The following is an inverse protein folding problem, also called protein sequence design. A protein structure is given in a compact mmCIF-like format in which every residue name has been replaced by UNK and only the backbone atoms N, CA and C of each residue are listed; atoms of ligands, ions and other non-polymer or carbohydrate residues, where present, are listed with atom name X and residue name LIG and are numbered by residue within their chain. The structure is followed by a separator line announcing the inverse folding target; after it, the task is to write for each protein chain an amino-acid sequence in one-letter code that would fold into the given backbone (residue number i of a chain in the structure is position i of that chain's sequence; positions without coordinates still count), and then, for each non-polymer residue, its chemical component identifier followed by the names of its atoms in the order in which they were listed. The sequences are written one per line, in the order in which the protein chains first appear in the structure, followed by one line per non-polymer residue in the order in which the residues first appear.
data_IF_794531591485
#
_entry.id   IF_794531591485
#
_cell.length_a   1.000
_cell.length_b   1.000
_cell.length_c   1.000
_cell.angle_alpha   90.00
_cell.angle_beta   90.00
_cell.angle_gamma   90.00
#
_symmetry.space_group_name_H-M   'P 1'
#
loop_
_entity.id
_entity.type
_entity.pdbx_description
1 polymer ?
#
# COMPACT_ATOMS: atom_id res chain seq x y z
N UNK A 1 -2.72 -5.75 13.37
CA UNK A 1 -1.94 -7.05 12.82
C UNK A 1 -2.96 -6.89 11.54
N UNK A 2 -3.05 -6.62 9.72
CA UNK A 2 -3.81 -6.75 8.65
C UNK A 2 -2.68 -7.98 8.14
N UNK A 3 -3.91 -8.60 7.61
CA UNK A 3 -3.42 -9.96 6.77
C UNK A 3 -3.91 -9.35 5.71
N UNK A 4 -2.69 -8.78 4.73
CA UNK A 4 -3.42 -8.96 3.30
C UNK A 4 -3.60 -10.06 2.38
N UNK A 5 -4.09 -10.71 1.93
CA UNK A 5 -4.14 -12.53 0.86
C UNK A 5 -4.16 -11.83 -0.21
N UNK A 6 -3.21 -11.67 -0.60
CA UNK A 6 -3.11 -11.25 -2.52
C UNK A 6 -3.82 -12.41 -3.49
N UNK A 7 -5.10 -12.34 -4.59
CA UNK A 7 -5.14 -13.21 -5.26
C UNK A 7 -5.76 -12.12 -6.41
N UNK A 8 -5.16 -11.93 -7.45
CA UNK A 8 -5.60 -11.09 -8.82
C UNK A 8 -6.73 -10.29 -9.07
N UNK A 9 -6.78 -9.30 -9.67
CA UNK A 9 -7.27 -8.43 -9.57
C UNK A 9 -8.86 -8.24 -9.23
N UNK A 10 -9.92 -7.25 -8.55
CA UNK A 10 -10.34 -6.78 -8.08
C UNK A 10 -11.68 -7.22 -8.98
N UNK A 11 -11.99 -7.47 -10.20
CA UNK A 11 -12.69 -7.48 -11.41
C UNK A 11 -13.32 -9.09 -11.24
N UNK A 12 -12.51 -10.30 -10.99
CA UNK A 12 -13.31 -11.43 -10.91
C UNK A 12 -14.57 -11.95 -9.55
N UNK A 13 -14.69 -10.95 -9.31
CA UNK A 13 -15.32 -10.75 -7.41
C UNK A 13 -17.20 -11.15 -7.25
N UNK A 14 -17.48 -10.90 -8.66
CA UNK A 14 -18.30 -10.70 -9.30
C UNK A 14 -19.92 -12.00 -8.91
N UNK A 15 -19.56 -12.77 -9.33
CA UNK A 15 -20.14 -14.09 -9.67
C UNK A 15 -20.02 -15.40 -8.97
N UNK A 16 -20.69 -16.19 -8.50
CA UNK A 16 -21.16 -17.27 -7.19
C UNK A 16 -20.66 -18.57 -8.40
N UNK A 17 -20.29 -18.48 -9.53
CA UNK A 17 -19.37 -19.72 -10.09
C UNK A 17 -18.38 -19.52 -10.24
N UNK A 18 -17.85 -18.28 -10.11
CA UNK A 18 -15.93 -18.42 -9.84
C UNK A 18 -15.34 -18.63 -8.41
N UNK A 19 -16.19 -18.97 -7.36
CA UNK A 19 -16.06 -19.28 -5.88
C UNK A 19 -14.86 -20.45 -5.83
N UNK A 20 -16.15 -21.60 -6.62
CA UNK A 20 -15.08 -22.86 -6.36
C UNK A 20 -14.05 -23.04 -7.14
N UNK A 21 -13.96 -22.46 -8.68
CA UNK A 21 -12.76 -22.40 -9.51
C UNK A 21 -11.84 -21.91 -8.96
N UNK A 22 -12.29 -20.27 -8.30
CA UNK A 22 -11.08 -19.68 -7.73
C UNK A 22 -10.36 -20.44 -6.49
N UNK A 23 -11.12 -20.78 -5.50
CA UNK A 23 -10.83 -21.71 -4.47
C UNK A 23 -9.59 -22.80 -4.94
N UNK A 24 -10.29 -23.54 -5.81
CA UNK A 24 -9.02 -24.70 -6.42
C UNK A 24 -8.15 -24.28 -7.19
N UNK A 25 -8.13 -22.71 -7.49
CA UNK A 25 -6.86 -22.24 -8.50
C UNK A 25 -5.94 -22.01 -7.41
N UNK A 26 -6.57 -21.32 -6.58
CA UNK A 26 -5.65 -20.68 -5.49
C UNK A 26 -5.38 -21.70 -4.17
N UNK A 27 -5.94 -23.17 -3.44
CA UNK A 27 -5.18 -24.11 -3.29
C UNK A 27 -3.72 -24.25 -3.95
N UNK A 28 -3.90 -24.32 -5.41
CA UNK A 28 -2.74 -24.95 -6.36
C UNK A 28 -1.42 -23.44 -6.38
N UNK A 29 -2.04 -21.95 -6.06
CA UNK A 29 -1.38 -21.20 -6.41
C UNK A 29 -0.22 -20.37 -4.74
N UNK A 30 1.07 -20.52 -4.60
CA UNK A 30 1.41 -20.42 -2.94
C UNK A 30 0.79 -18.77 -2.72
N UNK A 31 0.16 -18.39 -2.01
CA UNK A 31 -0.57 -17.28 -1.29
C UNK A 31 0.61 -16.89 -0.19
N UNK A 32 0.91 -15.65 -0.98
CA UNK A 32 2.22 -14.88 -0.15
C UNK A 32 1.59 -14.12 0.71
N UNK A 33 1.69 -14.19 1.90
CA UNK A 33 1.33 -13.72 3.40
C UNK A 33 2.52 -12.28 3.49
N UNK A 34 1.67 -11.43 3.42
CA UNK A 34 2.33 -10.32 3.69
C UNK A 34 2.03 -9.72 5.63
N UNK A 35 2.80 -9.14 6.32
CA UNK A 35 2.37 -9.18 7.64
C UNK A 35 3.19 -7.36 8.04
N UNK A 36 2.33 -6.36 8.31
CA UNK A 36 2.96 -5.09 8.67
C UNK A 36 2.56 -4.86 9.91
N UNK A 37 3.55 -4.01 10.64
CA UNK A 37 3.63 -3.41 12.12
C UNK A 37 2.39 -2.93 12.35
N UNK A 38 1.76 -2.38 11.58
CA UNK A 38 0.85 -1.05 11.11
C UNK A 38 -0.15 -1.13 10.34
N UNK A 39 -1.32 -0.28 10.57
CA UNK A 39 -2.40 -0.54 9.85
C UNK A 39 -1.86 0.62 8.64
N UNK A 40 -1.36 1.20 8.81
CA UNK A 40 -0.86 2.46 7.84
C UNK A 40 -0.24 1.97 6.56
N UNK A 41 0.93 1.22 7.26
CA UNK A 41 1.80 0.34 6.30
C UNK A 41 1.04 -0.64 5.42
N UNK A 42 0.43 -1.57 5.62
CA UNK A 42 -0.54 -2.72 4.82
C UNK A 42 -1.32 -1.72 4.26
N UNK A 43 -2.16 -0.45 4.45
CA UNK A 43 -2.77 -0.14 3.54
C UNK A 43 -2.09 0.82 2.23
N UNK A 44 -0.89 1.09 2.79
CA UNK A 44 -0.14 1.53 1.48
C UNK A 44 -0.04 0.79 0.52
N UNK A 45 0.97 -0.61 1.35
CA UNK A 45 0.84 -1.45 0.23
C UNK A 45 -0.24 -1.83 -0.42
N UNK A 46 -1.15 -2.64 -0.01
CA UNK A 46 -2.65 -2.54 -0.84
C UNK A 46 -3.03 -1.43 -1.75
N UNK A 47 -2.47 -0.74 -1.66
CA UNK A 47 -2.83 0.88 -2.50
C UNK A 47 -1.81 0.20 -4.01
N UNK A 48 -0.46 0.08 -3.43
CA UNK A 48 0.84 0.08 -4.33
C UNK A 48 0.82 -1.04 -5.39
N UNK A 49 0.30 -1.82 -4.91
CA UNK A 49 -0.45 -3.39 -5.45
C UNK A 49 -1.72 -3.09 -6.37
N UNK A 50 -2.38 -2.45 -6.16
CA UNK A 50 -3.87 -1.98 -6.81
C UNK A 50 -3.74 -1.10 -7.86
N UNK A 51 -3.18 -0.33 -7.97
CA UNK A 51 -2.66 1.02 -8.38
C UNK A 51 -4.28 1.26 -9.21
N UNK A 52 -5.16 1.65 -8.35
CA UNK A 52 -6.63 1.84 -8.90
C UNK A 52 -6.38 3.08 -8.87
N UNK A 53 -7.26 4.46 -9.43
CA UNK A 53 -7.66 5.78 -9.81
C UNK A 53 -8.33 5.97 -8.73
N UNK A 54 -9.03 4.78 -7.94
CA UNK A 54 -9.91 5.08 -6.57
C UNK A 54 -8.56 5.09 -5.23
N UNK A 55 -7.69 5.15 -4.98
CA UNK A 55 -6.95 4.74 -4.25
C UNK A 55 -7.33 5.57 -3.01
N UNK A 56 -7.92 7.09 -3.77
CA UNK A 56 -8.37 7.83 -2.32
C UNK A 56 -9.04 7.57 -1.45
N UNK A 57 -10.37 7.18 -2.41
CA UNK A 57 -11.64 6.53 -1.50
C UNK A 57 -11.06 5.04 -0.34
N UNK A 58 -10.17 4.21 -1.21
CA UNK A 58 -9.75 3.09 -0.51
C UNK A 58 -9.12 2.92 1.02
N UNK A 59 -8.22 4.23 0.61
CA UNK A 59 -7.78 4.67 2.04
C UNK A 59 -8.46 5.71 2.64
N UNK A 60 -9.30 6.14 2.13
CA UNK A 60 -10.03 6.71 3.34
C UNK A 60 -11.07 5.75 3.94
N UNK A 61 -11.47 4.98 3.57
CA UNK A 61 -12.00 3.84 4.00
C UNK A 61 -11.33 2.86 4.93
N UNK A 62 -10.30 2.99 4.56
CA UNK A 62 -9.52 1.84 5.40
C UNK A 62 -8.35 2.45 6.13
N UNK A 63 -8.21 3.80 5.95
CA UNK A 63 -7.48 4.61 7.33
C UNK A 63 -8.69 5.73 7.85
N UNK A 64 -9.31 5.24 8.85
CA UNK A 64 -10.72 6.42 9.19
C UNK A 64 -9.68 7.28 10.58
N UNK A 65 -8.81 7.49 10.13
CA UNK A 65 -7.95 9.02 10.79
C UNK A 65 -8.52 10.19 11.17
N UNK A 66 -7.79 10.90 12.44
CA UNK A 66 -8.53 12.52 12.52
C UNK A 66 -8.06 13.35 11.19
N UNK A 67 -8.97 14.02 11.36
CA UNK A 67 -8.99 15.05 9.91
C UNK A 67 -7.73 16.31 10.42
N UNK A 68 -6.61 15.78 11.29
CA UNK A 68 -5.11 16.80 11.04
C UNK A 68 -4.74 17.12 9.86
N UNK A 69 -3.87 18.34 10.41
CA UNK A 69 -2.97 19.08 9.09
C UNK A 69 -1.77 18.14 8.96
N UNK A 70 -1.41 17.23 9.63
CA UNK A 70 -0.71 16.49 9.40
C UNK A 70 -0.82 15.20 8.58
N UNK A 71 -2.52 14.69 8.93
CA UNK A 71 -2.68 13.54 8.11
C UNK A 71 -3.43 14.02 6.55
N UNK A 72 -3.64 15.09 6.77
CA UNK A 72 -4.22 15.46 5.13
C UNK A 72 -2.63 15.79 4.05
N UNK A 73 -1.66 16.57 4.65
CA UNK A 73 -0.01 16.43 4.03
C UNK A 73 0.32 15.46 3.63
N UNK A 74 -0.12 14.38 4.47
CA UNK A 74 0.66 12.91 4.41
C UNK A 74 0.02 12.52 3.39
N UNK A 75 -1.20 12.01 3.20
CA UNK A 75 -2.03 12.03 2.34
C UNK A 75 -1.90 11.93 1.10
N UNK A 76 -1.87 13.48 0.77
CA UNK A 76 -1.50 14.19 -0.37
C UNK A 76 -0.38 13.66 -0.97
N UNK A 77 0.82 13.54 -0.10
CA UNK A 77 2.07 13.33 -0.51
C UNK A 77 1.98 11.85 -1.33
N UNK A 78 1.22 10.84 -0.51
CA UNK A 78 1.56 9.60 -0.42
C UNK A 78 0.75 9.09 -1.99
N UNK A 79 -0.73 9.61 -1.67
CA UNK A 79 -1.76 9.82 -3.48
C UNK A 79 -0.72 10.13 -4.60
N UNK A 80 -0.05 11.13 -4.47
CA UNK A 80 0.88 11.37 -5.52
C UNK A 80 1.92 11.01 -6.01
N UNK A 81 2.54 9.88 -4.87
CA UNK A 81 3.59 8.75 -5.49
C UNK A 81 2.73 7.90 -5.74
N UNK A 82 2.09 7.40 -5.18
CA UNK A 82 0.87 6.23 -5.69
C UNK A 82 0.89 6.50 -7.06
N UNK A 83 0.29 7.65 -7.52
CA UNK A 83 -0.33 7.95 -9.12
C UNK A 83 1.16 8.04 -10.16
N UNK A 84 2.01 8.89 -9.82
CA UNK A 84 2.94 8.72 -10.60
C UNK A 84 3.84 7.64 -10.24
N UNK A 85 3.75 7.13 -9.75
CA UNK A 85 4.73 5.59 -9.60
C UNK A 85 6.39 6.05 -8.93
N UNK A 86 6.75 7.40 -8.29
CA UNK A 86 7.30 7.59 -7.37
C UNK A 86 8.17 6.66 -6.40
N UNK A 87 9.35 6.98 -6.53
CA UNK A 87 10.30 6.14 -5.15
C UNK A 87 9.22 7.02 -3.77
N UNK A 88 10.12 6.21 -2.83
CA UNK A 88 9.00 6.19 -1.41
C UNK A 88 10.18 7.16 -0.58
N UNK A 89 11.49 7.48 -1.24
CA UNK A 89 11.90 8.66 -0.52
C UNK A 89 11.63 10.32 -0.18
N UNK A 90 11.08 10.54 1.15
CA UNK A 90 10.27 11.72 1.52
C UNK A 90 11.57 11.74 1.78
N UNK A 91 12.09 13.63 1.52
CA UNK A 91 13.24 14.60 1.72
C UNK A 91 12.47 15.38 2.87
N UNK A 92 12.92 15.46 3.84
CA UNK A 92 12.42 16.52 4.86
C UNK A 92 11.55 17.61 4.51
N UNK A 93 12.27 18.71 3.20
CA UNK A 93 12.06 19.40 2.30
C UNK A 93 10.97 19.16 1.37
N UNK A 94 10.50 18.05 1.60
CA UNK A 94 9.07 17.70 0.68
C UNK A 94 7.49 17.93 1.32
N UNK A 95 7.79 17.61 2.97
CA UNK A 95 6.59 18.07 3.46
C UNK A 95 6.96 18.99 4.87
N UNK A 96 8.29 19.65 5.29
CA UNK A 96 8.84 20.12 5.85
C UNK A 96 8.52 22.19 5.84
N UNK A 97 6.90 22.46 5.88
CA UNK A 97 7.42 24.10 5.73
C UNK A 97 7.61 25.26 6.75
N UNK A 98 8.20 24.17 7.79
CA UNK A 98 8.66 24.86 9.28
C UNK A 98 7.70 25.67 10.24
N UNK A 99 6.64 24.95 9.81
CA UNK A 99 5.34 25.26 10.63
C UNK A 99 4.54 24.62 11.68
N UNK A 100 5.49 22.99 11.29
CA UNK A 100 4.56 22.30 12.25
C UNK A 100 5.15 22.59 13.49
N UNK A 101 4.28 21.86 14.35
CA UNK A 101 4.57 21.59 15.69
C UNK A 101 5.91 20.48 16.16
N UNK A 102 6.13 20.54 17.38
CA UNK A 102 7.50 19.42 17.56
C UNK A 102 6.49 17.68 17.31
N UNK A 103 5.03 17.86 17.76
CA UNK A 103 3.95 16.33 17.86
C UNK A 103 3.77 16.28 16.70
N UNK A 104 3.32 17.27 15.87
CA UNK A 104 3.34 17.26 14.04
C UNK A 104 4.25 16.83 13.86
N UNK A 105 5.07 17.04 13.78
CA UNK A 105 6.54 16.70 13.03
C UNK A 105 7.01 15.29 13.23
N UNK A 106 7.10 14.82 14.83
CA UNK A 106 6.89 13.20 15.13
C UNK A 106 6.17 12.68 14.39
N UNK A 107 4.22 12.81 14.49
CA UNK A 107 3.49 12.48 13.54
C UNK A 107 3.91 11.79 12.09
N UNK A 108 4.52 13.19 11.10
CA UNK A 108 4.47 12.56 10.14
C UNK A 108 5.67 12.33 9.91
N UNK A 109 7.11 11.87 10.66
CA UNK A 109 7.82 11.27 10.14
C UNK A 109 7.58 9.97 10.75
N UNK A 110 6.66 9.59 11.64
CA UNK A 110 6.22 7.89 11.91
C UNK A 110 6.02 7.55 10.12
N UNK A 111 4.46 8.82 10.19
CA UNK A 111 3.55 7.84 8.90
C UNK A 111 4.74 8.01 7.75
N UNK A 112 5.45 8.98 7.57
CA UNK A 112 6.27 8.20 6.46
C UNK A 112 7.01 7.28 6.14
N UNK A 113 7.69 6.92 7.80
CA UNK A 113 8.34 5.72 7.87
C UNK A 113 7.53 4.58 7.50
N UNK A 114 6.16 4.81 7.87
CA UNK A 114 5.34 3.49 7.98
C UNK A 114 5.08 3.41 5.90
N UNK A 115 4.95 4.12 5.27
CA UNK A 115 4.89 4.11 3.81
C UNK A 115 6.23 3.60 3.08
N UNK A 116 7.21 4.28 3.80
CA UNK A 116 8.86 3.58 3.20
C UNK A 116 8.86 2.08 3.21
N UNK A 117 8.41 1.52 4.59
CA UNK A 117 8.41 0.15 5.37
C UNK A 117 7.28 -0.54 4.26
N UNK A 118 6.32 0.06 4.06
CA UNK A 118 5.43 -0.12 2.71
C UNK A 118 6.02 -0.77 1.30
N UNK A 119 7.02 0.54 0.87
CA UNK A 119 7.00 0.50 -0.39
C UNK A 119 8.63 -0.62 -0.27
N UNK A 120 9.36 -0.40 0.72
CA UNK A 120 10.40 -1.75 0.37
C UNK A 120 10.31 -3.21 0.26
N UNK A 121 8.68 -3.62 1.07
CA UNK A 121 7.94 -5.11 0.83
C UNK A 121 7.34 -4.59 -0.88
N UNK A 122 6.94 -3.69 -1.00
CA UNK A 122 6.39 -3.92 -2.47
C UNK A 122 7.68 -4.32 -3.88
N UNK A 123 8.93 -3.25 -3.37
CA UNK A 123 10.00 -3.57 -4.17
C UNK A 123 10.12 -4.81 -4.14
N UNK A 124 10.89 -5.70 -2.97
CA UNK A 124 10.94 -6.57 -2.79
C UNK A 124 9.92 -7.79 -3.39
N UNK A 125 8.70 -7.83 -3.39
CA UNK A 125 7.45 -8.39 -4.51
C UNK A 125 7.75 -7.96 -5.48
N UNK A 126 8.28 -7.31 -6.34
CA UNK A 126 8.75 -6.74 -7.93
C UNK A 126 9.62 -7.25 -8.21
N UNK A 127 10.29 -7.63 -7.14
CA UNK A 127 11.76 -8.40 -8.13
C UNK A 127 11.74 -10.09 -7.72
N UNK A 128 10.96 -10.58 -6.72
CA UNK A 128 10.40 -11.84 -6.57
C UNK A 128 9.62 -12.08 -8.42
N UNK A 129 8.67 -11.11 -8.43
CA UNK A 129 7.61 -11.09 -9.35
C UNK A 129 8.39 -10.90 -10.91
N UNK A 130 9.35 -11.01 -11.11
CA UNK A 130 10.37 -10.46 -12.26
C UNK A 130 11.25 -11.93 -12.44
N UNK A 131 11.60 -12.48 -11.14
CA UNK A 131 12.37 -13.31 -11.21
C UNK A 131 11.77 -15.10 -11.70
N UNK A 132 10.73 -15.21 -11.04
CA UNK A 132 9.33 -15.94 -11.78
C UNK A 132 8.89 -16.08 -12.82
N UNK A 133 9.43 -14.76 -13.87
CA UNK A 133 8.80 -14.98 -14.99
C UNK A 133 9.91 -15.14 -16.26
N UNK A 134 11.27 -14.67 -15.63
CA UNK A 134 12.19 -15.51 -15.94
C UNK A 134 12.78 -16.57 -16.59
N UNK A 135 12.39 -17.63 -15.10
CA UNK A 135 12.41 -18.60 -15.16
C UNK A 135 11.40 -19.59 -15.92
N UNK A 136 10.62 -19.01 -16.52
CA UNK A 136 9.12 -19.89 -17.33
C UNK A 136 9.42 -19.53 -19.11
N UNK A 137 10.42 -18.92 -19.55
CA UNK A 137 11.25 -19.26 -20.53
C UNK A 137 12.10 -19.93 -21.05
#
# INVERSE_FOLDING_TARGET
MIVVIFLLPAHVLRKRLYRAFLVRRLCQRKLTKYTFGTRTSGVVFALLLLQTEKAEKVMNELLPTPNTKAWRRWKTIILDRIRWRGDFDFDTSEWDDGTWSKTEKAMLVGLFQDARDAYQVFESYLAESVSERSTLL
#
